data_IF_270541971225
#
_entry.id   IF_270541971225
#
_cell.length_a   1.000
_cell.length_b   1.000
_cell.length_c   1.000
_cell.angle_alpha   90.00
_cell.angle_beta   90.00
_cell.angle_gamma   90.00
#
_symmetry.space_group_name_H-M   'P 1'
#
loop_
_entity.id
_entity.type
_entity.pdbx_description
1 polymer ?
#
# COMPACT_ATOMS: atom_id res chain seq x y z
N UNK A 1 21.17 1.29 0.66
CA UNK A 1 20.30 -0.03 0.18
C UNK A 1 20.86 -0.82 -0.70
N UNK A 2 20.68 -2.24 -1.27
CA UNK A 2 21.07 -3.19 -2.29
C UNK A 2 19.88 -2.95 -2.57
N UNK A 3 19.60 -2.41 -4.33
CA UNK A 3 17.86 -2.66 -4.85
C UNK A 3 18.22 -3.76 -6.16
N UNK A 4 17.43 -4.59 -6.42
CA UNK A 4 16.95 -5.66 -7.24
C UNK A 4 15.84 -5.51 -8.01
N UNK A 5 16.31 -5.01 -9.25
CA UNK A 5 15.12 -5.27 -10.31
C UNK A 5 14.99 -6.67 -10.52
N UNK A 6 13.48 -6.29 -10.90
CA UNK A 6 12.66 -7.70 -11.95
C UNK A 6 11.80 -6.96 -12.36
N UNK A 7 12.31 -7.67 -13.86
CA UNK A 7 11.12 -6.83 -14.81
C UNK A 7 9.97 -7.89 -15.30
N UNK A 8 8.79 -6.93 -15.48
CA UNK A 8 7.90 -7.83 -15.44
C UNK A 8 6.84 -8.02 -16.89
N UNK A 9 6.19 -8.70 -17.32
CA UNK A 9 5.69 -8.53 -19.06
C UNK A 9 4.10 -9.21 -18.54
N UNK A 10 3.53 -7.80 -18.10
CA UNK A 10 2.15 -8.47 -17.29
C UNK A 10 1.03 -8.79 -18.74
N UNK A 11 0.38 -9.58 -18.24
CA UNK A 11 -0.48 -9.96 -19.21
C UNK A 11 -1.73 -8.28 -19.76
N UNK A 12 -2.31 -8.52 -20.93
CA UNK A 12 -3.19 -7.55 -20.86
C UNK A 12 -4.33 -7.14 -19.72
N UNK A 13 -4.78 -5.98 -19.72
CA UNK A 13 -5.71 -5.79 -18.33
C UNK A 13 -7.39 -7.09 -19.06
N UNK A 14 -7.59 -6.94 -20.12
CA UNK A 14 -8.84 -7.61 -20.59
C UNK A 14 -8.70 -9.01 -19.62
N UNK A 15 -7.27 -9.83 -19.88
CA UNK A 15 -7.26 -11.22 -19.42
C UNK A 15 -6.81 -10.88 -17.88
N UNK A 16 -6.61 -10.29 -17.09
CA UNK A 16 -6.09 -10.39 -15.81
C UNK A 16 -7.54 -9.60 -15.38
N UNK A 17 -8.66 -9.17 -15.69
CA UNK A 17 -10.01 -8.74 -15.51
C UNK A 17 -10.86 -10.17 -15.46
N UNK A 18 -10.57 -10.89 -16.82
CA UNK A 18 -11.59 -12.28 -16.72
C UNK A 18 -10.57 -13.52 -15.40
N UNK A 19 -9.58 -13.35 -15.28
CA UNK A 19 -9.19 -14.20 -14.26
C UNK A 19 -9.71 -13.86 -13.08
N UNK A 20 -9.56 -12.15 -12.88
CA UNK A 20 -9.90 -11.56 -11.12
C UNK A 20 -11.87 -12.14 -11.21
N UNK A 21 -12.21 -11.98 -11.87
CA UNK A 21 -13.80 -11.98 -12.19
C UNK A 21 -14.44 -13.39 -11.82
N UNK A 22 -13.76 -14.04 -12.68
CA UNK A 22 -13.42 -15.79 -11.87
C UNK A 22 -13.43 -16.22 -10.53
N UNK A 23 -12.14 -15.64 -10.23
CA UNK A 23 -11.84 -15.92 -8.96
C UNK A 23 -12.58 -15.20 -7.59
N UNK A 24 -13.25 -13.96 -8.22
CA UNK A 24 -14.11 -13.83 -7.01
C UNK A 24 -15.36 -14.05 -6.92
N UNK A 25 -15.81 -14.86 -7.99
CA UNK A 25 -17.23 -15.22 -8.25
C UNK A 25 -17.20 -16.78 -7.51
N UNK A 26 -15.78 -17.34 -6.85
CA UNK A 26 -15.52 -18.59 -5.98
C UNK A 26 -15.70 -17.79 -5.01
N UNK A 27 -15.38 -16.99 -4.17
CA UNK A 27 -15.69 -16.66 -3.01
C UNK A 27 -16.33 -15.62 -2.54
N UNK A 28 -17.54 -14.95 -3.27
CA UNK A 28 -18.31 -14.09 -3.38
C UNK A 28 -19.46 -14.37 -3.98
N UNK A 29 -20.99 -13.71 -3.76
CA UNK A 29 -22.09 -14.33 -4.80
C UNK A 29 -21.90 -12.92 -5.56
N UNK A 30 -21.60 -11.68 -5.94
CA UNK A 30 -21.68 -11.28 -6.79
C UNK A 30 -20.09 -10.72 -6.84
N UNK A 31 -19.70 -10.91 -8.33
CA UNK A 31 -18.47 -9.96 -8.52
C UNK A 31 -18.38 -9.19 -10.45
N UNK A 32 -17.75 -8.56 -10.54
CA UNK A 32 -17.44 -8.10 -11.45
C UNK A 32 -15.94 -7.56 -11.92
N UNK A 33 -14.98 -7.60 -13.05
CA UNK A 33 -13.70 -6.84 -13.56
C UNK A 33 -13.78 -6.59 -14.63
N UNK A 34 -13.60 -5.21 -14.96
CA UNK A 34 -13.55 -4.90 -16.36
C UNK A 34 -12.62 -3.80 -16.72
N UNK A 35 -12.31 -3.50 -17.81
CA UNK A 35 -11.43 -2.56 -18.25
C UNK A 35 -12.21 -1.26 -18.36
N UNK A 36 -11.84 -0.02 -17.63
CA UNK A 36 -12.31 1.22 -17.98
C UNK A 36 -11.18 2.18 -17.63
N UNK A 37 -11.60 3.44 -18.24
CA UNK A 37 -11.10 5.05 -17.73
C UNK A 37 -11.61 4.79 -16.75
N UNK A 38 -9.63 4.79 -15.94
CA UNK A 38 -9.50 5.56 -15.07
C UNK A 38 -10.86 7.24 -14.51
N UNK A 39 -11.36 6.88 -13.21
CA UNK A 39 -12.35 8.68 -12.90
C UNK A 39 -11.21 9.03 -12.39
N UNK A 40 -11.18 10.11 -11.99
CA UNK A 40 -10.38 11.41 -11.69
C UNK A 40 -10.15 11.06 -9.41
N UNK A 41 -9.34 10.29 -9.55
CA UNK A 41 -8.94 9.70 -8.23
C UNK A 41 -8.80 10.99 -7.03
N UNK A 42 -8.74 12.13 -7.24
CA UNK A 42 -8.79 13.00 -6.35
C UNK A 42 -10.14 13.42 -5.82
N UNK A 43 -11.16 13.10 -6.96
CA UNK A 43 -12.50 13.17 -6.06
C UNK A 43 -12.87 12.17 -4.88
N UNK A 44 -14.06 12.50 -4.98
CA UNK A 44 -14.66 11.32 -3.64
C UNK A 44 -14.82 10.15 -4.33
N UNK A 45 -14.87 8.81 -4.14
CA UNK A 45 -14.71 8.59 -2.28
C UNK A 45 -13.70 8.69 -2.03
N UNK A 46 -12.37 8.49 -2.92
CA UNK A 46 -10.71 8.36 -2.86
C UNK A 46 -10.03 9.53 -1.93
N UNK A 47 -10.45 10.39 -2.62
CA UNK A 47 -9.76 11.41 -2.16
C UNK A 47 -8.01 11.65 -2.57
N UNK A 48 -7.50 11.09 -3.54
CA UNK A 48 -5.96 10.27 -3.78
C UNK A 48 -5.33 11.80 -3.79
N UNK A 49 -4.03 11.50 -3.92
CA UNK A 49 -3.26 12.80 -4.33
C UNK A 49 -2.80 12.80 -5.90
N UNK A 50 -2.75 11.56 -6.34
CA UNK A 50 -2.82 11.59 -7.48
C UNK A 50 -4.34 11.63 -8.43
N UNK A 51 -4.29 11.73 -9.78
CA UNK A 51 -5.99 11.83 -10.44
C UNK A 51 -6.07 10.75 -11.36
N UNK A 52 -5.08 9.63 -11.20
CA UNK A 52 -5.21 7.85 -12.06
C UNK A 52 -4.14 7.53 -11.27
N UNK A 53 -3.80 6.15 -11.80
CA UNK A 53 -2.89 4.91 -11.76
C UNK A 53 -2.14 4.41 -12.90
N UNK A 54 -2.16 4.86 -14.14
CA UNK A 54 -1.76 4.93 -15.65
C UNK A 54 -0.51 5.33 -15.32
N UNK A 55 0.40 4.91 -16.76
CA UNK A 55 1.67 5.45 -17.08
C UNK A 55 2.97 4.86 -16.06
N UNK A 56 3.73 3.75 -16.68
CA UNK A 56 5.36 3.16 -16.02
C UNK A 56 4.58 2.84 -14.95
N UNK A 57 4.03 1.97 -14.39
CA UNK A 57 3.33 1.42 -13.22
C UNK A 57 3.95 0.38 -12.77
N UNK A 58 4.97 0.53 -11.48
CA UNK A 58 5.88 0.15 -10.75
C UNK A 58 5.55 -0.59 -9.33
N UNK A 59 6.10 -1.87 -9.15
CA UNK A 59 6.17 -1.94 -7.61
C UNK A 59 7.19 -1.80 -6.62
N UNK A 60 7.20 -1.30 -5.14
CA UNK A 60 8.34 -1.36 -4.48
C UNK A 60 8.18 -2.49 -3.03
N UNK A 61 9.23 -3.11 -3.10
CA UNK A 61 8.91 -3.97 -1.87
C UNK A 61 10.26 -3.34 -0.83
N UNK A 62 10.27 -3.26 -0.01
CA UNK A 62 11.47 -2.47 1.27
C UNK A 62 11.37 -3.11 2.25
N UNK A 63 12.71 -2.94 3.04
CA UNK A 63 13.02 -4.04 3.93
C UNK A 63 11.84 -5.40 3.78
N UNK A 64 11.23 -5.62 5.30
CA UNK A 64 10.27 -6.60 5.33
C UNK A 64 9.71 -7.05 6.17
N UNK A 65 9.17 -7.40 6.93
CA UNK A 65 8.73 -8.68 8.97
C UNK A 65 9.98 -8.42 9.33
N UNK A 66 11.10 -9.23 8.69
CA UNK A 66 12.65 -9.24 9.53
C UNK A 66 13.11 -8.21 10.21
N UNK A 67 12.77 -6.79 9.69
CA UNK A 67 13.16 -5.64 10.39
C UNK A 67 12.09 -5.34 11.51
N UNK A 68 11.33 -6.04 11.56
CA UNK A 68 10.42 -5.60 13.11
C UNK A 68 11.02 -7.23 13.53
N UNK A 69 10.50 -8.01 13.47
CA UNK A 69 11.12 -10.00 14.42
C UNK A 69 12.19 -10.33 13.94
N UNK A 70 12.34 -10.80 15.07
CA UNK A 70 12.06 -10.99 16.46
C UNK A 70 12.49 -9.49 16.73
N UNK A 71 13.47 -9.09 16.53
CA UNK A 71 13.66 -7.49 17.27
C UNK A 71 13.52 -6.62 16.11
N UNK A 72 13.10 -5.19 16.42
CA UNK A 72 12.88 -3.83 15.75
C UNK A 72 14.40 -3.77 15.60
N UNK A 73 14.91 -3.52 14.25
CA UNK A 73 15.79 -2.78 13.29
C UNK A 73 15.52 -1.23 13.54
N UNK A 74 15.39 -0.93 14.14
CA UNK A 74 15.49 0.76 14.50
C UNK A 74 16.20 1.61 13.38
N UNK A 75 17.23 1.46 12.92
CA UNK A 75 18.04 1.99 12.29
C UNK A 75 17.77 1.32 10.76
N UNK A 76 16.49 0.98 10.52
CA UNK A 76 15.61 0.56 9.03
C UNK A 76 14.77 1.89 8.84
N UNK A 77 15.18 3.54 8.20
CA UNK A 77 14.67 4.17 8.16
C UNK A 77 14.73 4.49 6.70
N UNK A 78 13.66 4.79 6.27
CA UNK A 78 13.33 5.26 4.54
C UNK A 78 12.96 6.67 4.45
N UNK A 79 13.00 7.24 2.64
CA UNK A 79 11.87 8.49 2.50
C UNK A 79 11.35 8.08 1.21
N UNK A 80 10.48 8.17 1.43
CA UNK A 80 9.61 7.58 -0.02
C UNK A 80 9.82 8.24 -1.54
N UNK A 81 10.50 9.34 -0.97
CA UNK A 81 11.51 10.42 -2.21
C UNK A 81 12.37 9.31 -2.82
N UNK A 82 13.09 9.16 -1.72
CA UNK A 82 14.41 8.20 -2.59
C UNK A 82 13.77 7.24 -2.93
N UNK A 83 13.21 6.46 -2.35
CA UNK A 83 12.22 5.05 -2.79
C UNK A 83 11.76 5.23 -4.06
N UNK A 84 11.19 6.61 -4.44
CA UNK A 84 10.92 6.63 -5.83
C UNK A 84 12.04 6.54 -6.69
N UNK A 85 13.16 7.18 -6.18
CA UNK A 85 14.15 7.49 -7.23
C UNK A 85 14.86 5.86 -6.97
N UNK A 86 14.61 5.24 -6.22
CA UNK A 86 15.33 3.76 -6.46
C UNK A 86 14.32 2.64 -7.04
N UNK A 87 13.15 3.15 -7.41
CA UNK A 87 12.00 2.50 -8.11
C UNK A 87 12.16 3.04 -9.92
N UNK A 88 12.98 4.23 -9.96
CA UNK A 88 13.42 4.38 -11.17
C UNK A 88 12.38 5.59 -11.98
N UNK A 89 11.13 5.68 -10.67
CA UNK A 89 10.38 6.84 -10.95
C UNK A 89 11.07 8.40 -11.74
N UNK A 90 10.01 9.06 -12.42
CA UNK A 90 9.88 10.03 -13.00
C UNK A 90 10.08 11.13 -12.12
N UNK A 91 11.16 12.20 -12.22
CA UNK A 91 11.01 13.24 -11.06
C UNK A 91 10.69 14.24 -11.47
N UNK A 92 10.15 14.16 -13.00
CA UNK A 92 9.24 15.20 -13.52
C UNK A 92 7.51 15.12 -13.37
N UNK A 93 7.36 14.26 -13.18
CA UNK A 93 5.52 13.83 -12.18
C UNK A 93 6.13 12.58 -11.76
N UNK A 94 4.95 11.69 -10.81
CA UNK A 94 4.63 10.49 -10.75
C UNK A 94 3.61 10.62 -8.98
N UNK A 95 2.83 8.98 -9.11
CA UNK A 95 2.18 8.80 -8.06
C UNK A 95 2.54 8.13 -7.35
N UNK A 96 2.56 7.84 -5.79
CA UNK A 96 2.61 6.16 -5.57
C UNK A 96 1.76 6.51 -3.98
N UNK A 97 0.88 4.88 -4.08
CA UNK A 97 0.21 4.32 -2.88
C UNK A 97 0.91 3.40 -2.01
N UNK A 98 0.16 3.49 -1.35
CA UNK A 98 1.18 1.66 -0.74
C UNK A 98 0.52 1.61 1.16
N UNK A 99 1.45 0.71 1.77
CA UNK A 99 1.14 0.14 2.74
C UNK A 99 2.75 0.03 3.69
N UNK A 100 2.59 0.34 4.80
CA UNK A 100 3.60 0.17 5.46
C UNK A 100 3.92 0.55 7.08
N UNK A 101 5.60 0.60 7.90
CA UNK A 101 5.74 1.34 9.06
C UNK A 101 5.66 2.83 9.02
N UNK A 102 5.12 3.86 9.67
CA UNK A 102 5.83 4.76 10.02
C UNK A 102 6.26 5.03 10.50
N UNK A 103 7.01 6.46 10.40
CA UNK A 103 8.27 6.73 10.58
C UNK A 103 8.08 7.21 11.88
N UNK A 104 8.36 6.39 13.11
CA UNK A 104 8.08 6.23 14.42
C UNK A 104 9.70 7.76 14.71
N UNK A 105 10.96 7.68 13.75
CA UNK A 105 11.69 8.82 14.02
C UNK A 105 10.87 10.30 13.84
N UNK A 106 9.97 10.37 13.68
CA UNK A 106 8.85 11.72 12.95
C UNK A 106 7.97 11.80 14.11
N UNK A 107 7.28 11.06 14.50
CA UNK A 107 5.96 10.99 15.48
C UNK A 107 6.04 10.39 16.79
N UNK A 108 7.57 9.98 17.06
CA UNK A 108 7.30 9.64 18.43
C UNK A 108 6.89 8.15 19.07
N UNK A 109 6.48 6.98 18.21
CA UNK A 109 6.23 5.83 18.27
C UNK A 109 5.98 4.87 16.87
N UNK A 110 5.29 3.84 17.25
CA UNK A 110 5.32 2.89 16.08
C UNK A 110 4.27 3.03 15.84
N UNK A 111 3.37 2.86 14.34
CA UNK A 111 2.37 3.29 13.63
C UNK A 111 2.23 2.76 12.32
N UNK A 112 0.83 2.27 11.91
CA UNK A 112 1.03 1.99 10.50
C UNK A 112 0.93 3.67 9.64
N UNK A 113 1.22 3.01 8.35
CA UNK A 113 1.27 3.93 7.36
C UNK A 113 0.39 3.78 6.14
N UNK A 114 -0.12 4.61 5.60
CA UNK A 114 -0.92 4.58 4.15
C UNK A 114 -0.40 5.82 3.16
N UNK A 115 0.88 5.42 2.78
CA UNK A 115 1.34 6.56 1.53
C UNK A 115 0.37 6.61 0.70
N UNK A 116 0.35 8.20 0.60
CA UNK A 116 -0.12 8.78 -1.07
C UNK A 116 0.09 9.81 -1.09
N UNK A 117 1.19 9.93 -2.19
CA UNK A 117 2.06 10.77 -2.64
C UNK A 117 1.72 11.26 -3.99
N UNK A 118 1.76 12.65 -4.37
CA UNK A 118 2.07 12.74 -6.10
C UNK A 118 3.00 14.05 -5.96
N UNK A 119 3.58 14.03 -7.23
CA UNK A 119 4.36 15.32 -7.37
C UNK A 119 4.39 15.20 -8.72
N UNK A 120 5.33 16.53 -8.86
CA UNK A 120 5.32 17.09 -10.24
C UNK A 120 6.81 18.04 -10.02
N UNK A 121 7.68 18.05 -10.67
CA UNK A 121 8.75 18.90 -10.55
C UNK A 121 7.97 20.26 -11.49
N UNK A 122 9.30 21.36 -10.32
CA UNK A 122 9.04 22.92 -10.93
C UNK A 122 9.88 23.49 -11.91
N UNK A 123 11.02 22.64 -12.46
CA UNK A 123 11.97 22.98 -13.55
C UNK A 123 11.72 21.75 -14.33
N UNK A 124 13.26 21.69 -15.21
CA UNK A 124 13.49 20.58 -15.40
C UNK A 124 14.92 19.75 -15.23
N UNK A 125 15.32 20.79 -13.92
CA UNK A 125 16.29 20.23 -13.55
C UNK A 125 15.96 19.37 -12.13
N UNK A 126 14.87 19.28 -11.77
CA UNK A 126 14.19 19.16 -10.62
C UNK A 126 14.61 17.22 -10.72
N UNK A 127 14.80 16.81 -9.05
CA UNK A 127 15.04 15.79 -8.87
C UNK A 127 14.89 15.07 -7.61
N UNK A 128 15.10 14.34 -7.04
CA UNK A 128 14.55 13.57 -5.80
C UNK A 128 15.36 13.90 -4.79
N UNK A 129 16.11 14.59 -5.03
CA UNK A 129 17.17 15.06 -3.82
C UNK A 129 17.11 16.01 -2.92
N UNK A 130 16.30 17.30 -3.91
CA UNK A 130 16.03 18.50 -3.17
C UNK A 130 14.61 18.88 -2.93
N UNK A 131 13.83 18.01 -2.21
CA UNK A 131 12.69 18.62 -1.98
C UNK A 131 11.72 19.89 -2.56
N UNK A 132 12.40 20.45 -2.48
CA UNK A 132 11.92 22.04 -2.57
C UNK A 132 11.83 22.32 -4.43
N UNK A 133 12.77 21.70 -5.24
CA UNK A 133 12.51 21.42 -6.58
C UNK A 133 11.24 20.68 -7.04
N UNK A 134 10.76 20.15 -6.39
CA UNK A 134 8.81 19.45 -6.67
C UNK A 134 7.66 20.27 -6.07
N UNK A 135 6.92 20.04 -6.23
CA UNK A 135 5.49 20.13 -5.60
C UNK A 135 5.07 19.56 -5.67
N UNK A 136 4.75 18.98 -3.79
CA UNK A 136 4.08 17.86 -3.32
C UNK A 136 2.69 18.05 -3.05
N UNK A 137 2.00 16.84 -3.69
CA UNK A 137 0.75 16.78 -3.06
C UNK A 137 0.52 15.89 -1.59
N UNK A 138 0.49 15.71 -0.63
CA UNK A 138 0.78 14.74 0.58
C UNK A 138 -0.29 14.68 1.32
N UNK A 139 -1.19 13.38 0.91
CA UNK A 139 -2.49 12.54 1.19
C UNK A 139 -2.23 11.70 2.32
N UNK A 140 -0.56 11.38 2.43
CA UNK A 140 -0.54 10.22 3.37
C UNK A 140 -1.15 10.01 5.10
N UNK A 141 -1.37 9.03 5.21
CA UNK A 141 -2.02 8.68 6.46
C UNK A 141 -1.29 8.15 7.68
N UNK A 142 -1.14 8.42 8.64
CA UNK A 142 -0.96 7.04 10.02
C UNK A 142 -2.05 7.03 10.62
N UNK A 143 -1.71 5.39 10.98
CA UNK A 143 -2.82 5.05 12.00
C UNK A 143 -2.21 4.81 13.81
N UNK A 144 -2.18 5.09 14.40
CA UNK A 144 -1.12 5.15 15.87
C UNK A 144 -2.49 4.30 16.81
N UNK A 145 -1.99 4.08 17.81
CA UNK A 145 -2.92 3.37 19.36
C UNK A 145 -2.50 4.38 20.09
N UNK A 146 -3.44 4.98 20.85
CA UNK A 146 -3.35 5.75 21.70
C UNK A 146 -3.61 4.78 23.38
N UNK A 147 -2.88 5.48 24.36
CA UNK A 147 -2.67 4.43 25.82
C UNK A 147 -4.60 3.78 26.02
N UNK A 148 -5.35 3.98 25.25
CA UNK A 148 -6.64 3.75 25.89
C UNK A 148 -6.63 2.47 24.70
N UNK A 149 -6.22 1.99 23.68
CA UNK A 149 -5.90 0.83 23.22
C UNK A 149 -6.90 1.47 21.51
N UNK A 150 -7.08 2.70 21.47
CA UNK A 150 -8.26 3.05 20.59
C UNK A 150 -7.57 4.16 19.00
N UNK A 151 -7.70 3.50 17.66
CA UNK A 151 -6.83 3.68 16.83
C UNK A 151 -7.31 5.45 16.43
N UNK A 152 -6.21 5.89 16.11
CA UNK A 152 -6.37 7.42 15.36
C UNK A 152 -5.90 7.30 13.76
N UNK A 153 -6.75 7.64 12.83
CA UNK A 153 -6.08 8.06 11.74
C UNK A 153 -6.10 10.04 11.44
N UNK A 154 -4.32 9.95 11.04
CA UNK A 154 -4.40 11.52 10.91
C UNK A 154 -3.58 11.76 9.48
N UNK A 155 -3.36 12.78 9.04
CA UNK A 155 -2.71 13.58 8.06
C UNK A 155 -1.42 13.11 8.65
N UNK A 156 -0.40 12.58 7.99
CA UNK A 156 1.03 12.95 8.32
C UNK A 156 1.84 13.59 6.80
N UNK A 157 2.69 14.82 7.48
CA UNK A 157 3.13 15.92 6.61
C UNK A 157 4.42 15.09 5.85
N UNK A 158 4.95 14.15 6.67
CA UNK A 158 6.34 14.00 6.45
C UNK A 158 6.37 12.90 5.01
N UNK A 159 7.01 12.71 4.51
CA UNK A 159 7.42 11.73 3.27
C UNK A 159 8.39 10.49 4.00
N UNK A 160 8.60 10.02 5.21
CA UNK A 160 9.38 9.17 5.64
C UNK A 160 8.71 7.61 5.97
N UNK A 161 9.60 6.81 6.27
CA UNK A 161 8.89 5.47 6.65
C UNK A 161 9.85 4.75 7.27
N UNK A 162 9.33 3.90 7.85
CA UNK A 162 10.62 2.53 8.84
C UNK A 162 10.46 1.47 8.67
N UNK A 163 10.99 0.61 8.75
CA UNK A 163 11.22 -0.95 8.81
C UNK A 163 10.57 -1.79 7.48
N UNK A 164 9.79 -1.26 6.63
CA UNK A 164 8.92 -1.97 5.74
C UNK A 164 7.75 -1.28 4.66
N UNK A 165 8.04 -1.25 3.49
CA UNK A 165 6.71 -0.72 3.18
C UNK A 165 6.90 -1.17 1.57
N UNK A 166 5.81 -1.39 1.32
CA UNK A 166 5.18 -1.60 0.12
C UNK A 166 4.26 -0.95 -0.86
N UNK A 167 5.02 -0.40 -2.19
CA UNK A 167 4.64 0.51 -2.72
C UNK A 167 4.53 0.29 -4.22
N UNK A 168 3.03 0.77 -4.85
CA UNK A 168 2.84 1.00 -5.89
C UNK A 168 2.65 2.69 -6.38
N UNK A 169 3.78 2.64 -7.79
CA UNK A 169 4.46 3.99 -8.44
C UNK A 169 3.25 3.90 -9.70
N UNK A 170 2.92 4.84 -10.52
CA UNK A 170 2.79 5.47 -11.37
C UNK A 170 3.22 6.16 -11.96
N UNK A 171 2.81 7.08 -13.01
CA UNK A 171 3.27 8.61 -13.78
C UNK A 171 1.89 9.46 -13.30
N UNK A 172 1.08 8.44 -12.45
CA UNK A 172 -0.49 9.34 -11.93
C UNK A 172 -1.42 9.81 -13.33
N UNK A 173 -0.90 9.00 -14.38
CA UNK A 173 -2.00 9.62 -15.60
C UNK A 173 -3.00 8.64 -15.49
N UNK A 174 -4.13 9.60 -16.05
CA UNK A 174 -5.49 8.66 -16.51
C UNK A 174 -5.05 7.50 -17.37
N UNK A 175 -6.00 6.78 -17.99
CA UNK A 175 -5.72 5.95 -18.82
C UNK A 175 -6.86 4.46 -18.28
N UNK A 176 -6.25 3.46 -19.09
CA UNK A 176 -7.19 2.12 -18.79
C UNK A 176 -7.20 1.75 -17.18
N UNK A 177 -7.48 1.18 -16.43
CA UNK A 177 -7.44 0.11 -15.34
C UNK A 177 -8.78 -0.58 -14.88
N UNK A 178 -8.27 -1.45 -14.17
CA UNK A 178 -9.11 -2.67 -13.58
C UNK A 178 -10.43 -2.08 -12.88
N UNK A 179 -11.35 -2.20 -13.12
CA UNK A 179 -12.70 -2.13 -12.67
C UNK A 179 -12.85 -2.69 -11.96
N UNK A 180 -12.82 -3.43 -10.28
CA UNK A 180 -13.17 -4.58 -9.49
C UNK A 180 -14.49 -4.40 -8.61
N UNK A 181 -15.20 -4.95 -8.62
CA UNK A 181 -16.46 -4.82 -7.66
C UNK A 181 -16.53 -6.40 -7.19
N UNK A 182 -17.09 -6.72 -5.69
CA UNK A 182 -17.53 -7.41 -5.21
C UNK A 182 -18.69 -7.44 -3.62
N UNK A 183 -19.57 -8.09 -3.61
CA UNK A 183 -19.93 -8.27 -3.12
C UNK A 183 -20.30 -9.64 -2.10
N UNK A 184 -20.94 -9.16 -0.72
CA UNK A 184 -21.16 -10.73 -0.38
C UNK A 184 -20.00 -11.70 -0.36
N UNK A 185 -19.24 -11.25 0.54
CA UNK A 185 -18.21 -12.95 1.03
C UNK A 185 -18.92 -14.10 1.22
N UNK A 186 -18.77 -15.48 0.14
CA UNK A 186 -19.59 -16.24 0.76
C UNK A 186 -18.10 -17.54 0.82
N UNK A 187 -17.35 -17.31 0.53
CA UNK A 187 -15.84 -18.31 1.04
C UNK A 187 -15.14 -17.36 2.16
N UNK A 188 -13.72 -17.88 2.39
CA UNK A 188 -12.96 -18.07 3.39
C UNK A 188 -12.43 -16.48 3.23
N UNK A 189 -11.90 -16.18 1.59
CA UNK A 189 -10.78 -15.83 1.80
C UNK A 189 -11.10 -14.25 1.23
N UNK A 190 -10.20 -13.44 1.63
CA UNK A 190 -10.68 -11.85 1.66
C UNK A 190 -10.21 -11.29 0.32
N UNK A 191 -10.97 -10.37 0.01
CA UNK A 191 -10.75 -9.50 -1.73
C UNK A 191 -9.24 -9.98 -2.12
N UNK A 192 -8.77 -9.21 -1.69
CA UNK A 192 -7.15 -8.89 -2.04
C UNK A 192 -6.48 -10.65 -2.34
N UNK A 193 -6.81 -11.86 -1.38
CA UNK A 193 -6.10 -12.98 -1.59
C UNK A 193 -7.05 -13.63 -2.91
N UNK A 194 -8.19 -13.17 -2.55
CA UNK A 194 -8.77 -14.02 -3.38
C UNK A 194 -8.32 -13.54 -4.95
N UNK A 195 -8.12 -12.14 -5.18
CA UNK A 195 -7.45 -11.35 -6.76
C UNK A 195 -6.25 -12.35 -6.88
N UNK A 196 -5.09 -12.51 -5.27
CA UNK A 196 -3.95 -13.23 -5.69
C UNK A 196 -3.83 -14.74 -5.92
N UNK A 197 -4.55 -15.01 -5.26
CA UNK A 197 -4.45 -16.97 -5.73
C UNK A 197 -4.71 -17.03 -6.98
N UNK A 198 -5.94 -16.44 -7.44
CA UNK A 198 -6.49 -16.19 -8.76
C UNK A 198 -5.47 -16.47 -9.98
N UNK A 199 -4.92 -14.93 -9.91
CA UNK A 199 -3.58 -14.63 -10.22
C UNK A 199 -2.55 -15.69 -10.88
N UNK A 200 -2.08 -16.33 -8.79
CA UNK A 200 -1.04 -17.21 -9.26
C UNK A 200 -1.46 -18.32 -9.98
N UNK A 201 -2.67 -19.09 -9.52
CA UNK A 201 -3.22 -20.15 -10.43
C UNK A 201 -3.38 -20.37 -11.56
N UNK A 202 -3.25 -18.74 -12.31
CA UNK A 202 -3.75 -18.49 -13.61
C UNK A 202 -2.05 -19.11 -13.82
N UNK A 203 -1.12 -17.77 -13.70
CA UNK A 203 -0.16 -17.61 -14.62
C UNK A 203 1.02 -18.07 -13.54
N UNK A 204 0.87 -18.98 -12.93
CA UNK A 204 2.07 -19.36 -11.85
C UNK A 204 3.24 -18.65 -11.81
N UNK A 205 4.20 -19.23 -11.05
CA UNK A 205 5.40 -19.04 -10.53
C UNK A 205 6.44 -18.44 -11.52
N UNK A 206 6.13 -18.64 -13.05
CA UNK A 206 6.94 -18.41 -13.98
C UNK A 206 6.96 -17.42 -14.88
N UNK A 207 5.44 -16.28 -14.39
CA UNK A 207 5.27 -15.81 -14.80
C UNK A 207 4.19 -14.77 -14.15
N UNK A 208 5.31 -13.97 -12.87
CA UNK A 208 4.04 -13.75 -11.84
C UNK A 208 4.08 -11.70 -12.06
N UNK A 209 2.56 -11.85 -11.88
CA UNK A 209 2.00 -10.70 -11.84
C UNK A 209 1.70 -9.81 -10.14
N UNK A 210 1.96 -8.54 -10.58
CA UNK A 210 2.61 -7.80 -9.70
C UNK A 210 1.00 -6.77 -9.97
N UNK A 211 0.36 -6.50 -8.78
CA UNK A 211 -0.63 -5.56 -8.79
C UNK A 211 -0.70 -4.85 -8.15
N UNK A 212 -1.17 -3.23 -8.07
CA UNK A 212 -1.92 -2.05 -7.10
C UNK A 212 -2.52 -1.08 -7.63
N UNK A 213 -2.96 -0.61 -6.78
CA UNK A 213 -4.20 0.09 -6.81
C UNK A 213 -4.60 0.78 -5.57
N UNK A 214 -6.12 1.32 -5.58
CA UNK A 214 -6.67 1.43 -4.52
C UNK A 214 -8.09 0.67 -4.30
N UNK A 215 -9.34 0.56 -3.49
CA UNK A 215 -10.24 0.06 -3.39
C UNK A 215 -11.13 0.37 -2.37
N UNK A 216 -12.74 0.98 -2.13
CA UNK A 216 -13.46 1.19 -1.23
C UNK A 216 -14.44 0.07 -0.52
N UNK A 217 -14.00 -0.74 0.61
CA UNK A 217 -14.85 -1.08 0.87
C UNK A 217 -16.26 0.26 1.23
N UNK A 218 -17.14 -0.60 1.09
CA UNK A 218 -18.28 0.58 0.20
C UNK A 218 -19.04 0.14 1.83
N UNK A 219 -19.51 -0.72 2.03
CA UNK A 219 -20.33 -1.53 3.23
C UNK A 219 -19.78 -2.88 3.50
N UNK A 220 -20.50 -2.52 5.32
CA UNK A 220 -19.61 -3.65 6.46
C UNK A 220 -18.37 -3.12 6.54
N UNK A 221 -18.05 -4.39 7.58
CA UNK A 221 -16.94 -3.69 8.13
C UNK A 221 -15.86 -4.58 7.87
N UNK A 222 -14.89 -4.46 8.18
CA UNK A 222 -13.23 -5.35 8.33
C UNK A 222 -12.72 -5.11 9.38
N UNK A 223 -11.74 -6.53 9.95
CA UNK A 223 -10.94 -6.55 10.22
C UNK A 223 -9.74 -5.94 9.78
N UNK A 224 -8.94 -4.82 11.00
CA UNK A 224 -7.26 -4.66 10.53
C UNK A 224 -6.61 -4.90 12.13
N UNK A 225 -5.48 -5.29 11.61
CA UNK A 225 -4.19 -4.76 13.29
C UNK A 225 -3.91 -3.21 12.92
N UNK A 226 -3.31 -2.74 13.90
CA UNK A 226 -3.07 -1.77 14.37
C UNK A 226 -1.56 -2.11 15.28
N UNK A 227 -0.23 -1.36 14.85
CA UNK A 227 0.70 -2.02 15.46
C UNK A 227 0.68 -0.47 16.84
N UNK A 228 1.06 -1.33 18.20
CA UNK A 228 1.00 -0.64 19.50
C UNK A 228 2.54 -0.05 18.97
N UNK A 229 3.03 0.92 20.06
CA UNK A 229 4.69 1.07 20.14
C UNK A 229 5.34 -0.15 20.90
N UNK A 230 6.70 0.27 20.13
CA UNK A 230 7.16 -0.53 20.39
C UNK A 230 7.58 -1.64 21.86
N UNK A 231 8.06 -2.95 22.30
CA UNK A 231 8.42 -3.13 23.56
C UNK A 231 9.46 -2.87 23.79
N UNK A 232 9.61 -2.66 25.60
CA UNK A 232 10.18 -2.17 26.02
C UNK A 232 11.77 -3.00 25.87
N UNK A 233 12.79 -2.79 26.06
CA UNK A 233 14.04 -3.32 25.51
C UNK A 233 14.16 -4.86 26.32
N UNK A 234 13.88 -4.66 27.70
CA UNK A 234 13.67 -6.25 28.42
C UNK A 234 12.80 -7.01 28.48
N UNK A 235 11.64 -6.66 27.03
CA UNK A 235 10.54 -7.45 26.80
C UNK A 235 10.66 -7.94 24.72
N UNK A 236 12.40 -7.37 24.97
CA UNK A 236 12.55 -7.92 23.72
C UNK A 236 13.35 -8.42 23.89
N UNK A 237 14.26 -9.67 22.32
CA UNK A 237 13.34 -9.89 21.52
C UNK A 237 12.17 -10.74 21.82
N UNK A 238 11.07 -10.65 20.67
CA UNK A 238 9.94 -11.46 20.55
C UNK A 238 10.25 -12.57 20.72
N UNK A 239 9.78 -13.71 21.64
CA UNK A 239 9.88 -14.72 22.12
C UNK A 239 9.36 -15.70 21.08
N UNK A 240 8.37 -15.72 20.12
CA UNK A 240 7.74 -15.93 19.15
C UNK A 240 6.78 -15.37 18.01
N UNK A 241 6.62 -15.76 17.07
CA UNK A 241 5.45 -15.29 16.30
C UNK A 241 3.80 -14.99 16.74
N UNK A 242 3.89 -16.08 18.00
CA UNK A 242 2.47 -15.43 18.36
C UNK A 242 2.44 -14.91 19.42
N UNK A 243 3.68 -14.44 20.20
CA UNK A 243 3.55 -13.13 20.97
C UNK A 243 3.47 -12.17 19.82
N UNK A 244 3.97 -11.96 19.04
CA UNK A 244 4.04 -10.69 18.19
C UNK A 244 2.06 -11.12 17.44
N UNK A 245 1.68 -12.06 17.05
CA UNK A 245 0.74 -11.84 16.26
C UNK A 245 -0.11 -11.83 17.33
N UNK A 246 -0.47 -12.36 18.50
CA UNK A 246 -1.52 -12.46 19.08
C UNK A 246 -1.77 -11.78 20.56
N UNK A 247 -0.38 -11.33 20.88
CA UNK A 247 -0.40 -10.58 22.12
C UNK A 247 0.46 -8.78 21.79
N UNK A 248 1.18 -9.10 21.40
CA UNK A 248 1.19 -7.50 20.69
C UNK A 248 0.45 -6.52 19.70
N UNK A 249 0.12 -7.35 18.85
CA UNK A 249 -1.13 -6.90 17.50
C UNK A 249 -1.91 -6.19 18.16
N UNK A 250 -2.91 -5.15 18.28
CA UNK A 250 -3.95 -4.60 18.62
C UNK A 250 -4.99 -4.85 17.30
N UNK A 251 -6.02 -5.75 17.37
CA UNK A 251 -6.68 -5.92 16.19
C UNK A 251 -8.39 -4.87 16.62
N UNK A 252 -8.33 -3.91 15.41
CA UNK A 252 -9.42 -3.38 15.26
C UNK A 252 -10.88 -3.73 14.36
N UNK A 253 -11.97 -3.57 14.65
CA UNK A 253 -12.67 -3.71 13.64
C UNK A 253 -13.24 -2.11 12.89
N UNK A 254 -13.51 -1.90 11.82
CA UNK A 254 -13.70 -0.30 11.03
C UNK A 254 -15.11 -0.83 10.49
N UNK A 255 -15.60 0.12 10.61
CA UNK A 255 -17.18 -0.13 10.01
C UNK A 255 -16.81 0.82 8.28
N UNK A 256 -17.43 0.62 7.50
CA UNK A 256 -17.59 1.21 6.03
C UNK A 256 -18.18 3.21 5.85
N UNK A 257 -17.70 3.77 5.44
CA UNK A 257 -16.49 3.43 4.52
C UNK A 257 -15.35 3.44 4.73
N UNK A 258 -14.51 2.65 3.92
CA UNK A 258 -12.93 2.50 4.42
C UNK A 258 -12.14 2.74 2.84
N UNK A 259 -11.12 3.56 2.83
CA UNK A 259 -10.51 3.87 1.66
C UNK A 259 -9.29 2.90 1.92
N UNK A 260 -8.83 1.74 1.11
CA UNK A 260 -7.84 0.85 1.18
C UNK A 260 -6.66 1.02 0.05
#
# INVERSE_FOLDING_TARGET
MAVTKHLRDPPPLDDLATVIERSLLSNFATASASVVQCPDLREAPFNLAGSGLSGNARIGDVGGQQHLFPQPVLDAKYSVLSLAKDMEMSPTRGFILGAGAAPFQDIGQNAELAPNLSWKANDSASDFTDKSSLSLENGTRVIKINQENSPKCEKLPSTNSALMINLFGSDGETGPVLKVSARTRTGEENFTNCIRNGLRDTYGESSPVSLGGAFLLKSGSAKFHVMPDFPPEDQLPFRDRQQLEKEWLSYHVFEAPVVL
#
